data_IF_318766403953
#
_entry.id   IF_318766403953
#
_cell.length_a   1.000
_cell.length_b   1.000
_cell.length_c   1.000
_cell.angle_alpha   90.00
_cell.angle_beta   90.00
_cell.angle_gamma   90.00
#
_symmetry.space_group_name_H-M   'P 1'
#
loop_
_entity.id
_entity.type
_entity.pdbx_description
1 polymer ?
#
# COMPACT_ATOMS: atom_id res chain seq x y z
N UNK A 1 1.47 21.51 -65.65
CA UNK A 1 2.02 20.40 -65.21
C UNK A 1 1.74 19.84 -63.68
N UNK A 2 0.36 19.19 -63.48
CA UNK A 2 -0.07 17.74 -64.18
C UNK A 2 0.37 16.88 -62.18
N UNK A 3 -0.88 17.09 -61.94
CA UNK A 3 -1.90 15.97 -61.83
C UNK A 3 -1.59 14.65 -61.33
N UNK A 4 -1.44 14.11 -60.42
CA UNK A 4 -1.65 12.67 -60.00
C UNK A 4 -2.59 12.33 -58.61
N UNK A 5 -3.89 12.42 -58.82
CA UNK A 5 -4.56 11.40 -57.64
C UNK A 5 -4.62 9.89 -57.99
N UNK A 6 -4.67 9.65 -56.35
CA UNK A 6 -4.84 8.16 -56.44
C UNK A 6 -5.72 7.91 -54.68
N UNK A 7 -6.86 7.41 -55.63
CA UNK A 7 -8.30 7.29 -55.02
C UNK A 7 -7.88 5.83 -54.69
N UNK A 8 -7.80 5.00 -53.81
CA UNK A 8 -8.02 3.51 -53.50
C UNK A 8 -8.44 3.32 -52.20
N UNK A 9 -9.03 1.72 -51.79
CA UNK A 9 -10.36 2.10 -51.88
C UNK A 9 -10.87 1.48 -50.37
N UNK A 10 -12.11 1.79 -50.13
CA UNK A 10 -13.19 1.13 -49.12
C UNK A 10 -13.24 -0.07 -49.46
N UNK A 11 -13.03 -1.13 -48.60
CA UNK A 11 -13.41 -2.39 -48.62
C UNK A 11 -14.08 -2.59 -47.62
N UNK A 12 -15.09 -2.89 -47.22
CA UNK A 12 -16.92 -3.51 -47.28
C UNK A 12 -16.24 -4.32 -46.20
N UNK A 13 -16.61 -4.40 -44.80
CA UNK A 13 -16.78 -4.51 -43.20
C UNK A 13 -18.39 -4.83 -42.96
N UNK A 14 -19.38 -5.08 -44.13
CA UNK A 14 -21.08 -4.78 -43.61
C UNK A 14 -21.28 -6.17 -43.57
N UNK A 15 -20.32 -7.26 -43.81
CA UNK A 15 -20.68 -8.43 -43.97
C UNK A 15 -20.29 -9.68 -43.18
N UNK A 16 -21.20 -9.46 -41.99
CA UNK A 16 -21.72 -10.16 -40.73
C UNK A 16 -22.15 -10.39 -39.57
N UNK A 17 -23.35 -9.59 -39.90
CA UNK A 17 -24.60 -9.07 -39.25
C UNK A 17 -25.51 -10.70 -40.15
N UNK A 18 -26.51 -11.45 -39.76
CA UNK A 18 -27.53 -12.85 -40.13
C UNK A 18 -26.54 -14.07 -40.57
N UNK A 19 -26.28 -14.61 -39.18
CA UNK A 19 -26.26 -15.81 -38.85
C UNK A 19 -26.60 -16.18 -37.26
N UNK A 20 -27.84 -15.60 -36.36
CA UNK A 20 -27.83 -16.08 -35.20
C UNK A 20 -29.61 -15.91 -34.85
N UNK A 21 -30.08 -15.78 -35.63
CA UNK A 21 -31.53 -15.83 -35.36
C UNK A 21 -31.87 -17.51 -35.42
N UNK A 22 -32.97 -17.72 -34.49
CA UNK A 22 -33.36 -19.40 -34.26
C UNK A 22 -32.88 -20.30 -33.43
N UNK A 23 -32.84 -20.18 -32.25
CA UNK A 23 -32.92 -21.55 -31.13
C UNK A 23 -34.11 -20.81 -29.83
N UNK A 24 -35.41 -21.26 -29.89
CA UNK A 24 -36.04 -20.95 -29.23
C UNK A 24 -36.48 -22.69 -28.03
N UNK A 25 -36.45 -22.21 -26.72
CA UNK A 25 -36.68 -23.45 -25.83
C UNK A 25 -36.07 -24.46 -24.97
N UNK A 26 -35.42 -24.72 -24.20
CA UNK A 26 -35.90 -26.11 -23.11
C UNK A 26 -35.84 -25.38 -21.48
N UNK A 27 -36.63 -24.97 -21.06
CA UNK A 27 -37.62 -25.38 -19.52
C UNK A 27 -36.70 -25.70 -19.01
N UNK A 28 -35.68 -24.85 -17.86
CA UNK A 28 -35.24 -25.39 -16.63
C UNK A 28 -35.34 -24.74 -15.66
N UNK A 29 -36.76 -24.96 -14.87
CA UNK A 29 -37.46 -24.22 -13.83
C UNK A 29 -36.25 -24.68 -12.87
N UNK A 30 -34.95 -24.51 -12.25
CA UNK A 30 -34.51 -24.44 -10.90
C UNK A 30 -34.85 -23.22 -9.89
N UNK A 31 -35.84 -23.63 -9.39
CA UNK A 31 -36.42 -23.03 -8.14
C UNK A 31 -34.77 -22.39 -7.23
N UNK A 32 -34.44 -21.68 -7.76
CA UNK A 32 -33.26 -20.28 -6.70
C UNK A 32 -33.95 -19.78 -5.82
N UNK A 33 -34.08 -20.88 -4.64
CA UNK A 33 -34.14 -20.02 -3.27
C UNK A 33 -34.06 -18.80 -2.95
N UNK A 34 -34.60 -18.10 -3.10
CA UNK A 34 -33.97 -16.39 -2.77
C UNK A 34 -34.38 -16.31 -0.94
N UNK A 35 -33.18 -17.25 -0.44
CA UNK A 35 -32.25 -16.85 1.06
C UNK A 35 -31.86 -15.20 0.40
N UNK A 36 -32.91 -14.07 0.32
CA UNK A 36 -32.53 -12.71 0.94
C UNK A 36 -31.67 -12.70 2.29
N UNK A 37 -30.96 -13.10 2.11
CA UNK A 37 -30.09 -12.59 3.33
C UNK A 37 -29.22 -11.20 3.01
N UNK A 38 -29.92 -10.51 3.61
CA UNK A 38 -29.36 -8.73 3.68
C UNK A 38 -28.05 -8.88 3.81
N UNK A 39 -26.92 -9.46 3.24
CA UNK A 39 -25.92 -8.81 3.58
C UNK A 39 -25.59 -7.94 2.13
N UNK A 40 -25.74 -6.85 2.04
CA UNK A 40 -25.59 -5.75 0.93
C UNK A 40 -24.25 -6.18 0.68
N UNK A 41 -23.93 -7.05 -1.02
CA UNK A 41 -22.48 -7.64 -1.19
C UNK A 41 -22.03 -6.60 -1.87
N UNK A 42 -20.97 -6.48 -0.61
CA UNK A 42 -20.00 -5.03 -0.95
C UNK A 42 -19.07 -5.30 -2.04
N UNK A 43 -19.32 -6.18 -3.17
CA UNK A 43 -18.66 -6.48 -4.17
C UNK A 43 -19.17 -6.89 -5.49
N UNK A 44 -20.84 -6.86 -5.22
CA UNK A 44 -22.02 -7.21 -6.68
C UNK A 44 -21.56 -6.97 -7.87
N UNK A 45 -20.00 -5.45 -7.76
CA UNK A 45 -19.96 -4.70 -9.06
C UNK A 45 -18.58 -5.31 -9.78
N UNK A 46 -17.94 -5.99 -9.57
CA UNK A 46 -16.80 -6.39 -9.86
C UNK A 46 -16.38 -7.48 -10.65
N UNK A 47 -15.81 -7.70 -11.62
CA UNK A 47 -15.43 -8.70 -12.72
C UNK A 47 -14.38 -9.76 -11.68
N UNK A 48 -15.02 -10.52 -11.83
CA UNK A 48 -14.24 -12.28 -11.46
C UNK A 48 -12.85 -12.17 -12.50
N UNK A 49 -11.62 -12.26 -12.25
CA UNK A 49 -10.45 -12.66 -12.72
C UNK A 49 -10.46 -14.20 -12.45
N UNK A 50 -10.40 -15.02 -13.46
CA UNK A 50 -9.92 -16.71 -12.75
C UNK A 50 -8.58 -16.73 -12.40
N UNK A 51 -8.46 -17.55 -11.35
CA UNK A 51 -7.15 -18.00 -11.00
C UNK A 51 -6.94 -17.22 -9.82
N UNK A 52 -7.85 -16.09 -9.27
CA UNK A 52 -7.17 -15.16 -7.97
C UNK A 52 -8.43 -14.40 -7.27
N UNK A 53 -8.06 -14.89 -6.28
CA UNK A 53 -9.37 -14.17 -4.96
C UNK A 53 -9.67 -12.92 -5.61
N UNK A 54 -11.22 -13.05 -5.30
CA UNK A 54 -11.48 -11.46 -5.66
C UNK A 54 -10.99 -9.86 -5.31
N UNK A 55 -10.26 -9.39 -6.29
CA UNK A 55 -9.97 -8.38 -5.74
C UNK A 55 -10.33 -7.57 -4.46
N UNK A 56 -11.88 -7.38 -3.92
CA UNK A 56 -12.38 -7.70 -2.60
C UNK A 56 -11.62 -8.16 -1.48
N UNK A 57 -11.57 -9.39 -1.87
CA UNK A 57 -10.57 -10.42 -1.06
C UNK A 57 -9.49 -9.92 -0.51
N UNK A 58 -8.95 -9.12 -1.57
CA UNK A 58 -7.31 -9.00 -1.51
C UNK A 58 -7.31 -7.20 -0.70
N UNK A 59 -8.62 -6.41 -1.25
CA UNK A 59 -8.20 -5.10 -0.22
C UNK A 59 -8.95 -5.21 1.02
N UNK A 60 -9.50 -6.09 1.23
CA UNK A 60 -10.57 -6.81 2.67
C UNK A 60 -9.55 -7.45 3.65
N UNK A 61 -8.76 -7.72 3.09
CA UNK A 61 -8.22 -9.29 4.12
C UNK A 61 -6.89 -9.14 4.61
N UNK A 62 -6.33 -9.05 3.19
CA UNK A 62 -5.24 -8.84 2.92
C UNK A 62 -4.39 -7.33 2.98
N UNK A 63 -4.40 -6.36 2.62
CA UNK A 63 -4.88 -4.63 2.72
C UNK A 63 -4.24 -4.46 4.40
N UNK A 64 -5.26 -4.71 4.85
CA UNK A 64 -4.87 -4.02 6.39
C UNK A 64 -4.48 -4.70 7.41
N UNK A 65 -3.53 -6.17 7.23
CA UNK A 65 -2.70 -7.39 7.52
C UNK A 65 -1.51 -6.58 8.57
N UNK A 66 -0.61 -5.53 7.18
CA UNK A 66 0.24 -5.11 7.86
C UNK A 66 0.22 -4.25 8.75
N UNK A 67 -0.63 -3.56 8.96
CA UNK A 67 -1.39 -2.38 10.11
C UNK A 67 -1.93 -2.96 11.02
N UNK A 68 -2.54 -4.25 11.10
CA UNK A 68 -2.89 -4.74 12.21
C UNK A 68 -1.71 -5.59 12.90
N UNK A 69 -0.94 -6.06 12.28
CA UNK A 69 0.22 -6.57 12.72
C UNK A 69 1.13 -5.72 13.80
N UNK A 70 1.05 -4.63 12.77
CA UNK A 70 2.10 -3.33 13.16
C UNK A 70 1.21 -3.31 15.00
N UNK A 71 -0.05 -2.69 14.75
CA UNK A 71 -0.69 -2.45 16.21
C UNK A 71 -0.28 -3.33 17.14
N UNK A 72 -0.49 -4.43 16.64
CA UNK A 72 -0.55 -5.60 17.95
C UNK A 72 0.92 -5.63 18.50
N UNK A 73 2.01 -5.56 17.57
CA UNK A 73 3.37 -5.89 17.73
C UNK A 73 3.74 -4.47 18.83
N UNK A 74 3.18 -3.31 18.34
CA UNK A 74 3.58 -1.87 18.53
C UNK A 74 2.97 -1.97 20.25
N UNK A 75 1.80 -2.66 20.46
CA UNK A 75 1.16 -2.30 21.77
C UNK A 75 1.66 -3.69 22.58
N UNK A 76 2.09 -4.94 22.03
CA UNK A 76 2.77 -5.81 23.13
C UNK A 76 4.00 -4.87 23.95
N UNK A 77 4.79 -4.62 22.44
CA UNK A 77 6.26 -3.67 22.81
C UNK A 77 5.97 -2.86 24.03
N UNK A 78 5.18 -1.98 23.77
CA UNK A 78 5.18 -0.76 24.64
C UNK A 78 4.68 -1.67 26.14
N UNK A 79 3.74 -2.44 26.38
CA UNK A 79 3.36 -3.00 27.04
C UNK A 79 4.78 -3.55 28.09
N UNK A 80 5.91 -4.76 27.16
CA UNK A 80 6.62 -5.21 27.59
C UNK A 80 8.22 -3.96 28.27
N UNK A 81 7.80 -2.95 27.46
CA UNK A 81 8.74 -1.34 27.66
C UNK A 81 8.54 -1.04 29.05
N UNK A 82 7.28 -0.80 29.21
CA UNK A 82 6.47 -0.13 30.57
C UNK A 82 6.88 -0.74 31.54
N UNK A 83 6.88 -2.58 31.01
CA UNK A 83 7.59 -3.04 32.40
C UNK A 83 9.13 -3.36 32.43
N UNK A 84 9.95 -3.28 31.28
CA UNK A 84 11.37 -3.86 31.92
C UNK A 84 12.09 -2.16 31.95
N UNK A 85 11.49 -0.80 31.64
CA UNK A 85 11.63 1.00 32.12
C UNK A 85 12.72 0.57 33.28
N UNK A 86 12.34 -0.50 34.52
CA UNK A 86 13.52 -0.17 35.59
C UNK A 86 14.83 -1.08 34.95
N UNK A 87 15.42 -1.34 33.92
CA UNK A 87 16.64 -1.68 33.88
C UNK A 87 16.84 -0.47 32.78
N UNK A 88 18.03 0.68 33.16
CA UNK A 88 18.87 1.38 32.41
C UNK A 88 19.37 1.02 31.20
N UNK A 89 18.63 1.19 29.82
CA UNK A 89 19.40 1.15 28.68
C UNK A 89 19.84 2.27 28.04
N UNK A 90 21.11 2.29 27.44
CA UNK A 90 21.38 3.31 26.46
C UNK A 90 20.52 4.05 25.39
N UNK A 91 20.58 4.87 25.63
CA UNK A 91 19.76 5.95 24.33
C UNK A 91 20.74 5.55 23.27
N UNK A 92 20.82 5.24 22.40
CA UNK A 92 21.51 5.75 20.78
C UNK A 92 21.04 7.11 19.98
N UNK A 93 21.22 8.08 20.12
CA UNK A 93 21.57 8.82 19.02
C UNK A 93 21.15 8.35 17.90
N UNK A 94 20.23 8.97 17.46
CA UNK A 94 20.60 8.88 15.70
C UNK A 94 21.75 9.07 14.82
N UNK A 95 22.26 8.27 14.16
CA UNK A 95 23.19 8.68 13.42
C UNK A 95 23.33 9.69 12.05
N UNK A 96 22.17 10.06 12.15
CA UNK A 96 21.76 11.26 10.79
C UNK A 96 21.27 12.52 11.34
N UNK A 97 21.28 13.67 10.23
CA UNK A 97 21.24 14.86 10.29
C UNK A 97 19.83 15.29 10.19
N UNK A 98 19.54 15.98 11.21
CA UNK A 98 17.72 16.17 11.38
C UNK A 98 17.06 16.63 10.39
N UNK A 99 17.46 17.23 9.24
CA UNK A 99 17.02 17.53 7.91
C UNK A 99 16.66 16.28 7.25
N UNK A 100 17.28 14.78 7.83
CA UNK A 100 17.18 13.78 7.02
C UNK A 100 15.27 13.21 7.60
N UNK A 101 15.67 13.40 8.73
CA UNK A 101 14.26 13.15 9.37
C UNK A 101 13.26 14.22 8.69
N UNK A 102 13.24 15.49 9.07
CA UNK A 102 12.57 16.30 8.19
C UNK A 102 11.74 15.97 6.97
N UNK A 103 12.39 15.20 6.09
CA UNK A 103 11.99 14.58 4.82
C UNK A 103 11.71 13.56 4.78
N UNK A 104 12.10 12.85 6.03
CA UNK A 104 11.08 11.24 6.22
C UNK A 104 9.86 11.62 6.55
N UNK A 105 9.44 12.10 7.79
CA UNK A 105 8.51 12.51 8.08
C UNK A 105 7.33 13.37 7.05
N UNK A 106 8.19 14.18 6.51
CA UNK A 106 7.23 14.70 4.79
C UNK A 106 6.60 13.87 4.09
N UNK A 107 7.79 12.54 3.72
CA UNK A 107 7.52 11.46 3.11
C UNK A 107 5.99 10.72 3.22
N UNK A 108 6.49 10.19 4.85
CA UNK A 108 5.46 9.58 5.53
C UNK A 108 4.04 9.96 5.49
N UNK A 109 3.93 11.71 5.53
CA UNK A 109 3.14 12.55 5.39
C UNK A 109 2.26 12.52 4.00
N UNK A 110 2.97 12.41 2.84
CA UNK A 110 2.81 12.30 1.59
C UNK A 110 1.92 10.99 1.36
N UNK A 111 2.58 10.12 1.61
CA UNK A 111 2.23 8.59 1.67
C UNK A 111 0.35 8.74 2.27
N UNK A 112 0.79 9.05 3.38
CA UNK A 112 -0.91 9.17 4.18
C UNK A 112 -2.11 9.78 3.37
N UNK A 113 -1.17 11.15 2.77
CA UNK A 113 -2.24 11.98 1.78
C UNK A 113 -2.31 11.08 0.62
N UNK A 114 -1.63 10.46 -0.07
CA UNK A 114 -1.62 9.65 -1.27
C UNK A 114 -2.92 8.21 -0.72
N UNK A 115 -2.99 7.56 0.57
CA UNK A 115 -3.58 6.86 0.94
C UNK A 115 -5.07 7.29 0.85
N UNK A 116 -5.16 8.60 1.41
CA UNK A 116 -6.36 8.96 1.97
C UNK A 116 -7.09 9.77 0.45
N UNK A 117 -6.36 10.01 -0.71
CA UNK A 117 -6.57 10.29 -2.22
C UNK A 117 -7.31 8.78 -2.78
N UNK A 118 -6.89 7.78 -2.45
CA UNK A 118 -7.40 6.32 -3.18
C UNK A 118 -8.82 6.23 -2.01
N UNK A 119 -8.74 6.16 -0.78
CA UNK A 119 -9.90 6.26 -0.13
C UNK A 119 -11.12 7.33 -0.94
N UNK A 120 -11.28 8.23 -0.81
CA UNK A 120 -11.88 9.01 -1.38
C UNK A 120 -12.17 8.45 -3.07
N UNK A 121 -11.22 8.54 -3.85
CA UNK A 121 -11.15 7.72 -5.07
C UNK A 121 -12.34 6.82 -5.20
N UNK A 122 -12.27 5.81 -4.27
CA UNK A 122 -13.42 4.06 -3.82
C UNK A 122 -14.37 4.69 -3.29
N UNK A 123 -14.95 5.88 -2.40
CA UNK A 123 -16.23 6.20 -2.21
C UNK A 123 -16.66 7.14 -3.42
N UNK A 124 -15.98 7.60 -4.30
CA UNK A 124 -16.34 8.92 -5.16
C UNK A 124 -17.00 7.57 -6.57
N UNK A 125 -16.14 6.25 -6.95
CA UNK A 125 -16.74 4.87 -7.48
C UNK A 125 -17.78 4.19 -7.13
N UNK A 126 -18.26 4.47 -5.32
CA UNK A 126 -19.25 3.63 -4.58
C UNK A 126 -18.30 2.02 -4.97
N UNK A 127 -17.14 1.73 -5.05
CA UNK A 127 -16.40 0.95 -4.85
C UNK A 127 -16.44 0.94 -3.24
N UNK A 128 -17.26 -0.32 -2.67
CA UNK A 128 -17.28 -0.24 -1.19
C UNK A 128 -16.00 0.03 -0.61
N UNK A 129 -15.47 1.22 0.19
CA UNK A 129 -14.69 1.14 1.63
C UNK A 129 -14.01 0.13 2.19
N UNK A 130 -13.66 -1.03 2.31
CA UNK A 130 -13.22 -2.17 3.11
C UNK A 130 -12.61 -1.48 4.21
N UNK A 131 -11.63 -2.47 4.50
CA UNK A 131 -10.53 -2.51 5.48
C UNK A 131 -9.59 -1.40 5.13
N UNK A 132 -9.84 -0.14 4.19
CA UNK A 132 -9.00 0.41 3.82
C UNK A 132 -8.52 1.23 4.96
N UNK A 133 -9.26 1.99 5.00
CA UNK A 133 -8.77 3.06 6.36
C UNK A 133 -7.95 2.55 7.96
N UNK A 134 -8.10 1.27 7.73
CA UNK A 134 -6.98 0.50 8.66
C UNK A 134 -5.73 1.06 8.28
N UNK A 135 -5.25 0.87 7.34
CA UNK A 135 -3.82 1.18 6.59
C UNK A 135 -3.59 3.16 6.84
N UNK A 136 -4.46 3.45 6.84
CA UNK A 136 -3.89 4.94 7.21
C UNK A 136 -4.25 5.10 8.81
N UNK A 137 -4.75 4.61 9.55
CA UNK A 137 -4.48 3.73 11.07
C UNK A 137 -3.02 3.64 11.62
N UNK A 138 -2.91 2.59 10.30
CA UNK A 138 -1.03 2.17 10.67
C UNK A 138 -0.17 3.23 10.05
N UNK A 139 -0.09 3.83 9.15
CA UNK A 139 0.31 5.17 8.64
C UNK A 139 0.51 6.06 9.70
N UNK A 140 -0.74 6.38 10.68
CA UNK A 140 -0.40 7.49 11.56
C UNK A 140 0.32 7.08 12.46
N UNK A 141 0.02 5.72 13.14
CA UNK A 141 0.96 4.91 14.55
C UNK A 141 1.93 5.19 14.05
N UNK A 142 2.60 4.85 12.72
CA UNK A 142 4.11 5.21 11.98
C UNK A 142 4.41 6.73 12.41
N UNK A 143 3.57 7.37 12.07
CA UNK A 143 4.05 8.91 12.51
C UNK A 143 4.56 9.36 13.92
N UNK A 144 3.00 8.59 14.40
CA UNK A 144 3.14 8.64 16.38
C UNK A 144 4.57 8.35 16.71
N UNK A 145 4.75 7.02 16.15
CA UNK A 145 6.34 6.28 16.59
C UNK A 145 7.24 7.06 16.63
N UNK A 146 7.48 7.85 15.16
CA UNK A 146 8.78 8.59 14.72
C UNK A 146 8.48 9.68 15.37
N UNK A 147 7.82 9.89 15.90
CA UNK A 147 7.75 11.52 16.61
C UNK A 147 7.56 11.37 18.05
N UNK A 148 7.79 10.11 18.62
CA UNK A 148 8.34 10.13 20.14
C UNK A 148 9.61 9.44 19.61
N UNK A 149 9.83 9.01 18.59
CA UNK A 149 11.17 8.41 18.62
C UNK A 149 12.33 9.41 18.33
N UNK A 150 11.93 10.78 18.18
CA UNK A 150 12.73 11.95 17.91
C UNK A 150 13.49 12.11 19.60
N UNK A 151 13.18 11.21 20.64
CA UNK A 151 14.07 11.02 21.64
C UNK A 151 14.49 10.05 21.70
N UNK A 152 14.04 8.68 21.52
CA UNK A 152 14.31 7.36 21.95
C UNK A 152 14.19 6.55 20.73
N UNK A 153 15.54 6.05 19.84
CA UNK A 153 15.02 5.10 19.38
C UNK A 153 16.07 3.80 19.85
N UNK A 154 14.64 2.34 19.76
CA UNK A 154 14.98 0.96 20.49
C UNK A 154 15.48 0.46 18.41
N UNK A 155 16.51 -0.22 18.73
CA UNK A 155 16.80 -1.63 17.72
C UNK A 155 15.43 -2.33 17.16
N UNK A 156 14.75 -2.64 18.06
CA UNK A 156 13.29 -3.56 17.83
C UNK A 156 12.08 -2.98 17.18
N UNK A 157 11.61 -1.50 17.44
CA UNK A 157 11.32 -0.54 16.63
C UNK A 157 11.58 -0.63 15.34
N UNK A 158 13.39 -0.11 15.27
CA UNK A 158 13.42 0.04 13.93
C UNK A 158 13.23 -1.54 12.98
N UNK A 159 13.44 -2.36 13.78
CA UNK A 159 13.16 -3.26 12.94
C UNK A 159 11.59 -3.53 12.72
N UNK A 160 10.81 -3.48 13.62
CA UNK A 160 9.39 -3.68 13.44
C UNK A 160 9.41 -2.69 12.55
N UNK A 161 9.24 -1.47 11.99
CA UNK A 161 8.77 -0.59 11.05
C UNK A 161 9.79 -1.07 9.56
N UNK A 162 10.80 -1.62 9.38
CA UNK A 162 11.16 -2.87 8.63
C UNK A 162 10.45 -3.63 7.99
N UNK A 163 10.15 -4.46 8.49
CA UNK A 163 9.16 -5.41 8.61
C UNK A 163 7.62 -5.04 8.12
N UNK A 164 7.10 -4.11 8.37
CA UNK A 164 5.75 -3.64 8.20
C UNK A 164 6.14 -2.90 6.98
N UNK A 165 7.17 -1.84 6.56
CA UNK A 165 7.45 -1.50 5.11
C UNK A 165 7.90 -2.55 4.33
N UNK A 166 8.30 -3.46 4.17
CA UNK A 166 8.41 -4.88 3.35
C UNK A 166 7.36 -5.38 3.44
N UNK A 167 6.00 -5.76 3.80
CA UNK A 167 4.75 -6.37 4.01
C UNK A 167 4.10 -5.59 3.03
N UNK A 168 3.78 -4.11 3.56
CA UNK A 168 3.16 -2.89 2.53
C UNK A 168 3.67 -2.91 0.86
N UNK A 169 4.85 -2.92 0.74
CA UNK A 169 5.23 -3.07 -0.59
C UNK A 169 4.99 -4.05 -0.90
N UNK A 170 4.71 -5.99 -0.46
CA UNK A 170 4.36 -7.16 -1.18
C UNK A 170 3.06 -6.82 -1.63
N UNK A 171 2.10 -6.12 -0.26
CA UNK A 171 0.46 -6.17 -0.56
C UNK A 171 0.34 -5.29 -1.77
N UNK A 172 1.11 -3.79 -1.53
CA UNK A 172 1.09 -2.64 -3.35
C UNK A 172 1.32 -3.54 -4.42
N UNK A 173 2.75 -4.37 -4.71
CA UNK A 173 3.25 -4.96 -5.76
C UNK A 173 2.22 -5.67 -6.21
N UNK A 174 1.45 -6.76 -5.26
CA UNK A 174 0.34 -7.88 -5.85
C UNK A 174 -0.85 -6.67 -6.79
N UNK A 175 -1.28 -5.60 -5.79
CA UNK A 175 -2.60 -4.69 -6.14
C UNK A 175 -1.91 -4.12 -7.34
N UNK A 176 -0.77 -3.51 -7.36
CA UNK A 176 -0.48 -2.74 -8.68
C UNK A 176 -0.36 -3.72 -10.16
N UNK A 177 0.61 -5.16 -9.98
CA UNK A 177 0.50 -6.04 -10.57
C UNK A 177 -0.97 -6.59 -11.50
N UNK A 178 -1.86 -6.58 -10.45
CA UNK A 178 -3.34 -7.09 -10.65
C UNK A 178 -3.67 -5.75 -11.58
N UNK A 179 -3.84 -4.74 -11.06
CA UNK A 179 -4.23 -3.69 -11.86
C UNK A 179 -3.81 -3.45 -13.29
N UNK A 180 -2.45 -3.52 -13.24
CA UNK A 180 -2.14 -3.47 -14.55
C UNK A 180 -2.46 -4.93 -15.46
N UNK A 181 -2.66 -5.51 -15.31
CA UNK A 181 -3.45 -6.76 -15.88
C UNK A 181 -4.93 -6.29 -16.28
N UNK A 182 -5.50 -5.09 -15.44
CA UNK A 182 -6.73 -5.63 -15.81
C UNK A 182 -6.65 -4.32 -16.88
N UNK A 183 -5.94 -2.91 -16.24
CA UNK A 183 -5.95 -2.33 -17.31
C UNK A 183 -5.63 -3.05 -18.99
N UNK A 184 -4.71 -3.77 -19.10
CA UNK A 184 -4.21 -4.38 -20.39
C UNK A 184 -5.36 -5.15 -20.97
N UNK A 185 -6.15 -5.76 -20.61
CA UNK A 185 -6.96 -6.54 -20.66
C UNK A 185 -8.57 -5.84 -21.16
N UNK A 186 -9.24 -4.46 -20.76
CA UNK A 186 -10.07 -4.21 -20.88
C UNK A 186 -9.94 -2.14 -21.07
N UNK A 187 -9.66 -2.01 -21.96
CA UNK A 187 -8.86 -0.48 -22.20
C UNK A 187 -10.36 0.19 -22.49
N UNK A 188 -11.18 -0.65 -23.21
CA UNK A 188 -12.33 0.25 -23.56
C UNK A 188 -13.54 0.26 -22.61
N UNK A 189 -13.97 -0.34 -21.67
CA UNK A 189 -14.85 -0.61 -20.60
C UNK A 189 -15.03 0.36 -19.75
N UNK A 190 -14.08 1.44 -19.83
CA UNK A 190 -13.87 2.53 -19.00
C UNK A 190 -14.39 4.35 -19.50
N UNK A 191 -15.10 4.22 -20.70
CA UNK A 191 -15.43 5.26 -21.77
C UNK A 191 -16.49 6.26 -20.75
N UNK A 192 -17.17 5.43 -19.62
CA UNK A 192 -18.72 5.34 -18.83
C UNK A 192 -17.80 6.13 -17.35
N UNK A 193 -16.57 5.89 -17.11
CA UNK A 193 -15.84 6.16 -15.77
C UNK A 193 -15.49 7.25 -15.56
N UNK A 194 -16.31 7.68 -14.22
CA UNK A 194 -15.42 9.49 -14.14
C UNK A 194 -14.12 9.62 -13.53
N UNK A 195 -13.50 8.69 -13.96
CA UNK A 195 -12.14 8.34 -13.17
C UNK A 195 -11.18 7.58 -14.39
N UNK A 196 -10.12 7.74 -14.98
CA UNK A 196 -9.48 6.76 -16.09
C UNK A 196 -8.37 6.34 -15.01
N UNK A 197 -9.02 4.77 -15.47
CA UNK A 197 -7.72 3.88 -14.69
C UNK A 197 -6.54 3.93 -14.68
N UNK A 198 -5.80 4.89 -15.65
CA UNK A 198 -4.58 5.28 -16.03
C UNK A 198 -3.80 5.54 -14.60
N UNK A 199 -4.77 6.68 -13.96
CA UNK A 199 -4.61 7.85 -13.20
C UNK A 199 -4.60 6.97 -11.23
N UNK A 200 -5.02 5.72 -11.72
CA UNK A 200 -5.61 4.78 -10.10
C UNK A 200 -4.15 3.86 -10.43
N UNK A 201 -3.52 3.73 -11.78
CA UNK A 201 -2.71 2.80 -11.47
C UNK A 201 -1.19 3.51 -11.10
N UNK A 202 -0.89 4.84 -11.52
CA UNK A 202 -0.37 5.78 -11.30
C UNK A 202 -0.29 6.19 -9.78
N UNK A 203 -1.41 6.70 -8.99
CA UNK A 203 -1.31 6.59 -8.17
C UNK A 203 -0.57 5.34 -6.73
N UNK A 204 -0.94 4.18 -7.16
CA UNK A 204 -0.94 2.89 -6.45
C UNK A 204 0.89 2.25 -6.86
N UNK A 205 1.24 3.10 -8.17
CA UNK A 205 2.55 2.86 -8.19
C UNK A 205 3.82 3.70 -7.92
N UNK A 206 3.30 5.68 -7.57
CA UNK A 206 3.57 6.32 -6.99
C UNK A 206 3.73 5.63 -5.12
N UNK A 207 2.65 5.34 -4.58
CA UNK A 207 2.45 4.65 -3.07
C UNK A 207 3.72 3.87 -2.88
N UNK A 208 3.55 2.43 -4.12
CA UNK A 208 4.68 1.40 -4.21
C UNK A 208 5.85 1.94 -4.22
N UNK A 209 6.69 3.23 -4.69
CA UNK A 209 7.72 3.96 -4.77
C UNK A 209 8.05 3.79 -3.40
N UNK A 210 7.19 4.56 -3.26
CA UNK A 210 7.19 5.42 -1.54
C UNK A 210 7.64 4.46 -0.53
N UNK A 211 6.90 3.05 -0.47
CA UNK A 211 7.13 1.87 0.27
C UNK A 211 8.38 1.13 0.06
N UNK A 212 8.72 1.45 -1.04
CA UNK A 212 10.04 0.98 -1.40
C UNK A 212 10.77 1.32 -0.95
N UNK A 213 11.16 3.18 -0.94
CA UNK A 213 12.05 3.70 -0.41
C UNK A 213 12.28 3.71 0.72
N UNK A 214 11.05 3.70 1.65
CA UNK A 214 11.06 3.36 3.27
C UNK A 214 11.83 2.01 3.50
N UNK A 215 11.46 0.85 3.06
CA UNK A 215 12.32 -0.11 2.96
C UNK A 215 13.58 -0.20 2.98
N UNK A 216 14.15 0.84 1.92
CA UNK A 216 15.62 0.90 1.60
C UNK A 216 16.02 1.84 2.63
N UNK A 217 15.48 3.01 3.22
CA UNK A 217 15.85 3.56 4.12
C UNK A 217 16.05 3.29 5.68
N UNK A 218 14.77 2.09 6.26
CA UNK A 218 14.90 1.40 7.49
C UNK A 218 16.09 0.48 7.70
N UNK A 219 16.79 -0.46 6.56
CA UNK A 219 17.99 -1.22 6.90
C UNK A 219 19.08 -0.50 6.53
N UNK A 220 19.46 0.16 6.09
CA UNK A 220 20.32 1.09 5.55
C UNK A 220 20.95 2.05 7.24
N UNK A 221 19.71 2.38 7.59
CA UNK A 221 19.89 3.00 9.17
C UNK A 221 20.12 2.12 10.66
N UNK A 222 19.48 0.72 10.23
CA UNK A 222 20.16 -0.09 11.23
C UNK A 222 21.22 -0.63 10.82
N UNK A 223 21.34 -0.60 9.69
CA UNK A 223 23.55 -0.92 9.10
C UNK A 223 24.43 0.37 9.84
N UNK A 224 23.93 1.47 9.40
CA UNK A 224 24.70 2.62 10.41
C UNK A 224 24.69 2.36 11.24
N UNK A 225 23.99 2.43 12.01
CA UNK A 225 23.69 2.01 13.89
C UNK A 225 24.50 1.18 14.22
N UNK A 226 24.79 -0.23 13.48
CA UNK A 226 25.81 -1.19 13.78
C UNK A 226 27.10 -0.60 13.66
N UNK A 227 27.32 0.11 12.50
CA UNK A 227 28.58 0.84 12.88
C UNK A 227 29.37 1.51 13.83
N UNK A 228 28.26 2.42 14.82
CA UNK A 228 29.03 2.99 16.00
C UNK A 228 29.28 1.90 16.67
N UNK A 229 30.89 1.85 17.00
CA UNK A 229 30.92 0.96 17.66
C UNK A 229 31.09 2.13 19.11
N UNK A 230 31.04 2.04 20.52
CA UNK A 230 30.99 3.01 21.41
C UNK A 230 32.72 3.04 21.28
N UNK A 231 32.91 4.07 20.88
CA UNK A 231 34.58 4.69 21.45
C UNK A 231 35.11 4.23 22.76
N UNK A 232 36.37 2.94 23.04
CA UNK A 232 36.58 2.58 24.04
C UNK A 232 36.19 4.04 24.74
N UNK A 233 36.11 3.63 26.52
CA UNK A 233 35.77 5.44 27.02
C UNK A 233 37.19 5.38 27.43
N UNK A 234 37.67 6.50 27.09
CA UNK A 234 39.37 7.03 27.81
C UNK A 234 38.88 7.45 28.82
N UNK A 235 39.00 6.90 29.70
CA UNK A 235 38.80 7.30 31.14
C UNK A 235 40.28 8.18 31.51
N UNK A 236 39.13 9.25 31.08
CA UNK A 236 39.84 10.50 31.22
C UNK A 236 40.01 11.17 32.60
N UNK A 237 41.80 11.25 33.05
CA UNK A 237 41.94 10.93 34.22
C UNK A 237 41.64 12.03 35.24
N UNK A 238 41.03 11.44 36.35
CA UNK A 238 41.13 11.82 37.29
C UNK A 238 42.54 11.72 38.07
N UNK A 239 43.89 12.04 37.91
CA UNK A 239 44.52 12.39 38.35
C UNK A 239 45.58 13.91 38.88
N UNK A 240 45.02 14.20 40.20
CA UNK A 240 46.00 15.42 40.79
C UNK A 240 45.03 16.46 40.37
N UNK A 241 44.54 17.09 42.14
CA UNK A 241 44.63 17.78 43.29
C UNK A 241 45.11 17.62 43.92
N UNK A 242 46.48 17.22 44.46
CA UNK A 242 47.13 17.79 45.49
C UNK A 242 47.81 19.05 45.24
N UNK A 243 47.58 19.84 46.02
CA UNK A 243 47.71 21.02 46.45
C UNK A 243 47.41 22.14 47.66
#
# INVERSE_FOLDING_TARGET
MGEKTATSPDVDRNHLKIAQTWLPSLHGDRSVVSSRSTTMPLCSHRFPLPGSPSTCTLDTVIAPLPSLCLIIAFSLLSFQLVKVQGIANGFQRLPYPIWVHFIYMSLILAALGMTLLEIARLVAEGMGVGLLPLNSIGLLLVLHILWQERRVRTREILQLLSAYWLFLAIVETVKTVRLHTLEQNNPNDLEGSKYPSADQLLDNVVMLALYVLFLCFEPVTLFLSRREKPAPFELHGVLLSDH
#
